data_IF_553588622513
#
_entry.id   IF_553588622513
#
_cell.length_a   1.000
_cell.length_b   1.000
_cell.length_c   1.000
_cell.angle_alpha   90.00
_cell.angle_beta   90.00
_cell.angle_gamma   90.00
#
_symmetry.space_group_name_H-M   'P 1'
#
loop_
_entity.id
_entity.type
_entity.pdbx_description
1 polymer ?
#
# COMPACT_ATOMS: atom_id res chain seq x y z
N UNK A 1 1.58 -14.48 -7.70
CA UNK A 1 1.85 -13.68 -6.64
C UNK A 1 0.85 -12.62 -6.40
N UNK A 2 0.08 -12.51 -5.42
CA UNK A 2 -0.60 -11.47 -5.45
C UNK A 2 -0.52 -10.28 -5.94
N UNK A 3 -1.77 -9.18 -6.60
CA UNK A 3 -1.11 -8.29 -7.01
C UNK A 3 -1.08 -7.06 -6.21
N UNK A 4 -1.61 -7.24 -4.71
CA UNK A 4 -1.64 -6.14 -3.82
C UNK A 4 -0.14 -5.81 -3.24
N UNK A 5 0.32 -7.17 -3.12
CA UNK A 5 2.02 -7.75 -2.62
C UNK A 5 2.77 -7.09 -3.92
N UNK A 6 2.46 -7.07 -4.86
CA UNK A 6 3.07 -6.53 -5.76
C UNK A 6 3.58 -5.26 -5.84
N UNK A 7 2.16 -4.40 -5.68
CA UNK A 7 1.93 -2.58 -5.65
C UNK A 7 3.00 -2.54 -3.68
N UNK A 8 3.32 -3.04 -3.08
CA UNK A 8 3.90 -3.27 -1.85
C UNK A 8 5.20 -3.27 -2.33
N UNK A 9 5.21 -4.65 -3.24
CA UNK A 9 7.24 -4.09 -3.60
C UNK A 9 7.67 -3.07 -4.72
N UNK A 10 6.22 -2.59 -5.13
CA UNK A 10 7.16 -1.34 -6.15
C UNK A 10 7.15 -0.51 -5.02
N UNK A 11 6.35 -0.01 -3.55
CA UNK A 11 6.56 1.02 -3.30
C UNK A 11 7.70 0.30 -2.85
N UNK A 12 8.53 -0.25 -1.84
CA UNK A 12 9.60 -0.49 -1.39
C UNK A 12 10.26 -1.44 -2.26
N UNK A 13 11.19 -1.22 -2.80
CA UNK A 13 12.13 -1.65 -3.70
C UNK A 13 13.36 -2.82 -3.05
N UNK A 14 13.82 -2.40 -2.37
CA UNK A 14 14.47 -2.74 -1.14
C UNK A 14 14.41 -3.75 -0.38
N UNK A 15 13.12 -3.92 -0.13
CA UNK A 15 12.29 -4.79 1.11
C UNK A 15 11.54 -5.98 0.32
N UNK A 16 11.83 -6.26 -1.29
CA UNK A 16 10.87 -7.22 -2.11
C UNK A 16 11.11 -8.72 -1.47
N UNK A 17 11.82 -8.97 -1.09
CA UNK A 17 12.15 -10.38 -0.72
C UNK A 17 11.34 -10.68 0.92
N UNK A 18 11.54 -9.56 1.70
CA UNK A 18 11.32 -9.76 3.00
C UNK A 18 9.36 -9.55 2.83
N UNK A 19 8.97 -8.70 2.30
CA UNK A 19 7.81 -8.66 1.56
C UNK A 19 6.63 -9.70 1.57
N UNK A 20 7.48 -10.79 0.29
CA UNK A 20 7.22 -11.40 -0.33
C UNK A 20 6.86 -12.95 0.93
N UNK A 21 8.23 -12.92 1.48
CA UNK A 21 7.77 -14.13 3.13
C UNK A 21 6.42 -13.47 4.15
N UNK A 22 7.32 -12.30 4.16
CA UNK A 22 5.48 -11.62 5.54
C UNK A 22 4.47 -12.24 4.72
N UNK A 23 4.26 -11.67 3.75
CA UNK A 23 2.92 -11.95 2.80
C UNK A 23 2.34 -13.08 3.04
N UNK A 24 3.10 -14.20 2.86
CA UNK A 24 3.32 -15.55 3.09
C UNK A 24 2.40 -16.50 4.15
N UNK A 25 2.89 -15.68 5.63
CA UNK A 25 2.76 -15.90 6.67
C UNK A 25 1.66 -15.31 7.53
N UNK A 26 1.84 -14.10 7.37
CA UNK A 26 1.38 -12.98 8.09
C UNK A 26 -0.34 -12.61 7.32
N UNK A 27 -1.55 -12.53 7.76
CA UNK A 27 -2.85 -12.17 7.02
C UNK A 27 -2.79 -10.65 7.26
N UNK A 28 -2.89 -10.46 8.38
CA UNK A 28 -2.62 -8.72 8.77
C UNK A 28 -1.97 -7.92 7.54
N UNK A 29 -0.57 -8.36 8.05
CA UNK A 29 0.23 -7.72 6.56
C UNK A 29 -0.14 -7.78 5.05
N UNK A 30 -0.80 -9.08 4.92
CA UNK A 30 -1.44 -8.89 3.57
C UNK A 30 -2.41 -8.34 3.34
N UNK A 31 -3.43 -8.31 4.39
CA UNK A 31 -4.58 -7.32 4.48
C UNK A 31 -4.12 -5.73 4.36
N UNK A 32 -2.92 -5.21 5.05
CA UNK A 32 -2.48 -4.26 4.76
C UNK A 32 -2.09 -3.92 3.20
N UNK A 33 -1.12 -4.74 2.91
CA UNK A 33 -0.70 -4.62 1.03
C UNK A 33 -2.03 -4.37 0.23
N UNK A 34 -3.50 -5.16 0.34
CA UNK A 34 -4.56 -5.29 -0.24
C UNK A 34 -4.54 -3.37 -0.03
N UNK A 35 -5.22 -3.10 1.34
CA UNK A 35 -5.79 -1.92 1.90
C UNK A 35 -4.55 -0.94 1.21
N UNK A 36 -3.33 -0.70 1.02
CA UNK A 36 -2.25 0.20 0.32
C UNK A 36 -2.36 0.08 -1.30
N UNK A 37 -2.83 -0.97 -1.99
CA UNK A 37 -3.37 -1.36 -3.40
C UNK A 37 -4.69 -0.61 -3.69
N UNK A 38 -5.44 -0.70 -3.02
CA UNK A 38 -6.86 0.20 -3.17
C UNK A 38 -6.42 1.27 -3.16
N UNK A 39 -6.30 1.59 -1.80
CA UNK A 39 -5.90 3.40 -1.48
C UNK A 39 -4.87 3.81 -2.51
N UNK A 40 -3.94 3.49 -3.32
CA UNK A 40 -3.18 3.92 -3.99
C UNK A 40 -4.16 4.16 -6.23
N UNK A 41 -4.57 2.89 -5.94
CA UNK A 41 -5.60 2.65 -7.16
C UNK A 41 -6.76 4.03 -7.05
N UNK A 42 -7.39 4.12 -6.01
CA UNK A 42 -8.44 5.02 -5.74
C UNK A 42 -7.71 6.37 -5.69
N UNK A 43 -6.62 6.94 -5.25
CA UNK A 43 -6.14 8.21 -5.23
C UNK A 43 -5.68 8.46 -6.69
N UNK A 44 -5.89 7.59 -7.57
CA UNK A 44 -5.50 7.72 -9.40
C UNK A 44 -6.83 7.70 -9.85
N UNK A 45 -7.97 7.06 -9.58
CA UNK A 45 -8.79 7.23 -10.02
C UNK A 45 -9.59 8.31 -10.16
N UNK A 46 -9.30 8.73 -8.39
CA UNK A 46 -9.75 9.95 -8.35
C UNK A 46 -9.34 11.35 -9.26
N UNK A 47 -7.61 11.15 -9.12
CA UNK A 47 -6.85 12.20 -9.85
C UNK A 47 -7.34 12.31 -11.85
N UNK A 48 -7.85 11.22 -12.17
CA UNK A 48 -8.25 11.63 -13.05
C UNK A 48 -10.18 11.78 -13.40
N UNK A 49 -10.63 12.05 -12.19
CA UNK A 49 -12.17 12.04 -12.12
C UNK A 49 -12.16 13.76 -12.95
N UNK A 50 -12.99 13.54 -13.29
CA UNK A 50 -13.79 15.14 -13.58
C UNK A 50 -14.77 15.52 -12.57
N UNK A 51 -14.84 15.34 -11.59
CA UNK A 51 -15.75 15.60 -10.20
C UNK A 51 -15.22 17.11 -9.70
N UNK A 52 -15.75 18.12 -8.89
CA UNK A 52 -15.05 19.15 -8.61
C UNK A 52 -14.20 18.54 -6.87
N UNK A 53 -14.65 17.58 -6.82
CA UNK A 53 -13.74 17.00 -5.48
C UNK A 53 -12.96 15.91 -5.40
N UNK A 54 -12.62 15.98 -6.81
CA UNK A 54 -11.37 15.05 -7.45
C UNK A 54 -9.99 15.52 -6.62
N UNK A 55 -9.80 16.10 -6.66
CA UNK A 55 -8.51 16.80 -5.97
C UNK A 55 -8.71 16.39 -4.99
N UNK A 56 -9.55 16.59 -3.71
CA UNK A 56 -9.79 16.71 -2.56
C UNK A 56 -9.88 15.64 -2.01
N UNK A 57 -10.37 14.40 -2.43
CA UNK A 57 -10.45 12.87 -2.44
C UNK A 57 -9.02 12.05 -3.02
N UNK A 58 -8.56 12.71 -4.29
CA UNK A 58 -7.51 12.40 -4.78
C UNK A 58 -5.81 12.72 -3.27
N UNK A 59 -6.37 13.84 -3.16
CA UNK A 59 -5.21 13.90 -1.56
C UNK A 59 -5.71 13.22 -0.51
N UNK A 60 -6.87 12.96 -0.19
CA UNK A 60 -7.68 11.96 1.03
C UNK A 60 -7.18 10.50 0.54
N UNK A 61 -6.63 10.09 -0.18
CA UNK A 61 -6.65 8.51 -0.74
C UNK A 61 -4.57 8.32 -0.78
N UNK A 62 -4.49 9.45 -1.41
CA UNK A 62 -2.46 9.53 -1.11
C UNK A 62 -2.30 9.65 0.45
N UNK A 63 -3.00 10.39 1.58
CA UNK A 63 -2.74 10.44 2.67
C UNK A 63 -2.99 9.25 3.42
N UNK A 64 -3.80 8.75 3.17
CA UNK A 64 -4.26 7.22 3.54
C UNK A 64 -3.41 5.90 3.24
N UNK A 65 -2.61 6.13 1.46
CA UNK A 65 -1.61 5.35 1.29
C UNK A 65 -0.48 5.08 1.79
N UNK A 66 -0.12 7.00 2.75
CA UNK A 66 1.13 7.12 3.11
C UNK A 66 1.08 6.55 4.62
N UNK A 67 0.12 6.45 4.96
CA UNK A 67 -0.24 5.60 6.72
C UNK A 67 -0.17 4.34 6.80
N UNK A 68 -0.49 3.89 5.63
CA UNK A 68 -0.33 2.39 5.12
C UNK A 68 0.68 1.90 5.15
N UNK A 69 1.63 2.66 4.28
CA UNK A 69 2.83 2.67 3.40
C UNK A 69 4.04 2.42 4.57
N UNK A 70 3.50 3.52 5.82
CA UNK A 70 4.16 3.87 7.42
C UNK A 70 3.95 2.81 8.28
N UNK A 71 2.56 2.06 8.64
CA UNK A 71 2.50 0.57 8.96
C UNK A 71 3.03 -0.31 8.49
N UNK A 72 3.05 -0.71 6.93
CA UNK A 72 3.55 -1.68 6.59
C UNK A 72 5.46 -1.42 7.01
N UNK A 73 5.97 -0.34 6.80
CA UNK A 73 7.43 -0.50 7.01
C UNK A 73 7.53 -0.79 8.71
N UNK A 74 6.30 -0.28 9.04
CA UNK A 74 7.36 -0.60 11.12
C UNK A 74 6.73 -2.12 10.51
N UNK A 75 5.98 -3.25 10.14
CA UNK A 75 6.19 -4.52 10.47
C UNK A 75 7.11 -4.97 9.96
N UNK A 76 7.62 -4.55 8.74
CA UNK A 76 8.90 -5.12 7.83
C UNK A 76 10.06 -4.92 8.72
N UNK A 77 10.24 -3.62 9.60
CA UNK A 77 11.45 -3.46 10.67
C UNK A 77 10.90 -4.38 11.54
N UNK A 78 10.08 -4.69 11.84
CA UNK A 78 9.71 -5.89 13.38
C UNK A 78 10.14 -7.06 12.61
N UNK A 79 10.19 -7.81 11.55
CA UNK A 79 10.40 -9.03 10.98
C UNK A 79 11.86 -8.95 11.09
N UNK A 80 12.29 -8.05 10.42
CA UNK A 80 13.92 -8.08 10.34
C UNK A 80 15.05 -8.06 11.34
N UNK A 81 14.24 -8.11 12.74
CA UNK A 81 14.87 -8.41 13.84
C UNK A 81 14.86 -9.99 14.02
#
# INVERSE_FOLDING_TARGET
MDQAVLVAIARFPDRGHAIEELARTDEDFRSLCADLADAEAAAVRWQHSSLPVSAARSAEYRDLARDLASELAAMLDRHAQ
#
